data_IF_638407560409
#
_entry.id   IF_638407560409
#
_cell.length_a   1.000
_cell.length_b   1.000
_cell.length_c   1.000
_cell.angle_alpha   90.00
_cell.angle_beta   90.00
_cell.angle_gamma   90.00
#
_symmetry.space_group_name_H-M   'P 1'
#
loop_
_entity.id
_entity.type
_entity.pdbx_description
1 polymer ?
#
# COMPACT_ATOMS: atom_id res chain seq x y z
N UNK A 1 -33.67 -5.91 -14.51
CA UNK A 1 -33.74 -4.46 -13.86
C UNK A 1 -32.96 -4.93 -12.33
N UNK A 2 -33.06 -6.16 -11.50
CA UNK A 2 -32.28 -6.45 -10.35
C UNK A 2 -30.37 -6.78 -11.37
N UNK A 3 -30.05 -7.42 -11.98
CA UNK A 3 -29.32 -7.76 -12.52
C UNK A 3 -28.40 -6.40 -12.80
N UNK A 4 -28.81 -5.23 -13.16
CA UNK A 4 -28.77 -4.02 -13.89
C UNK A 4 -28.16 -2.99 -12.18
N UNK A 5 -28.92 -3.11 -11.08
CA UNK A 5 -28.52 -2.71 -9.96
C UNK A 5 -27.71 -3.17 -9.41
N UNK A 6 -27.01 -4.51 -9.40
CA UNK A 6 -26.03 -5.40 -9.00
C UNK A 6 -24.63 -5.15 -9.38
N UNK A 7 -25.02 -4.94 -11.41
CA UNK A 7 -23.96 -4.10 -11.91
C UNK A 7 -23.47 -2.95 -11.83
N UNK A 8 -24.39 -2.15 -11.47
CA UNK A 8 -24.12 -0.61 -10.85
C UNK A 8 -23.13 -0.62 -9.55
N UNK A 9 -23.96 -1.28 -8.54
CA UNK A 9 -22.78 -1.33 -7.49
C UNK A 9 -21.68 -1.81 -7.44
N UNK A 10 -21.54 -2.74 -8.55
CA UNK A 10 -20.18 -3.93 -8.00
C UNK A 10 -19.18 -2.51 -9.38
N UNK A 11 -20.14 -2.21 -9.90
CA UNK A 11 -19.08 -0.80 -10.56
C UNK A 11 -18.40 0.07 -9.94
N UNK A 12 -19.68 0.53 -9.24
CA UNK A 12 -19.15 1.72 -7.92
C UNK A 12 -18.01 1.40 -7.56
N UNK A 13 -18.22 0.08 -6.53
CA UNK A 13 -17.36 -0.47 -5.72
C UNK A 13 -15.75 -0.24 -6.00
N UNK A 14 -15.60 -0.58 -7.54
CA UNK A 14 -14.35 -1.33 -8.23
C UNK A 14 -13.59 0.34 -8.02
N UNK A 15 -14.44 1.08 -8.79
CA UNK A 15 -14.83 2.31 -9.40
C UNK A 15 -13.82 3.10 -7.88
N UNK A 16 -14.48 3.22 -6.63
CA UNK A 16 -14.16 3.83 -5.73
C UNK A 16 -13.16 3.24 -4.92
N UNK A 17 -12.96 2.19 -5.04
CA UNK A 17 -12.04 1.27 -4.49
C UNK A 17 -10.20 1.54 -5.35
N UNK A 18 -10.71 1.54 -6.05
CA UNK A 18 -9.24 2.27 -7.38
C UNK A 18 -8.98 3.54 -7.33
N UNK A 19 -10.12 4.67 -7.01
CA UNK A 19 -9.53 6.11 -7.32
C UNK A 19 -9.46 6.72 -5.58
N UNK A 20 -9.92 5.51 -4.62
CA UNK A 20 -9.36 5.95 -3.24
C UNK A 20 -8.22 5.25 -2.70
N UNK A 21 -7.58 3.65 -3.46
CA UNK A 21 -6.00 3.63 -3.66
C UNK A 21 -5.27 4.35 -4.35
N UNK A 22 -5.56 4.90 -5.56
CA UNK A 22 -4.48 5.87 -6.12
C UNK A 22 -4.11 6.86 -5.55
N UNK A 23 -5.16 7.41 -4.90
CA UNK A 23 -5.85 8.79 -4.24
C UNK A 23 -4.28 8.62 -3.09
N UNK A 24 -4.46 7.79 -2.39
CA UNK A 24 -3.70 7.88 -1.17
C UNK A 24 -2.43 7.17 -1.38
N UNK A 25 -1.97 6.02 -2.69
CA UNK A 25 -1.04 5.44 -3.18
C UNK A 25 0.41 6.61 -3.52
N UNK A 26 -0.36 7.53 -3.71
CA UNK A 26 0.46 8.50 -4.24
C UNK A 26 1.59 9.56 -3.04
N UNK A 27 0.49 9.42 -2.64
CA UNK A 27 1.23 10.20 -0.89
C UNK A 27 2.30 8.96 0.11
N UNK A 28 2.77 7.41 -0.75
CA UNK A 28 3.43 6.82 -0.29
C UNK A 28 4.68 6.45 -0.83
N UNK A 29 5.77 6.03 0.05
CA UNK A 29 7.02 5.54 -0.70
C UNK A 29 6.82 4.24 -0.94
N UNK A 30 7.47 4.31 -2.29
CA UNK A 30 7.04 3.24 -2.83
C UNK A 30 6.87 1.50 -2.34
N UNK A 31 8.35 1.69 -1.11
CA UNK A 31 8.38 0.88 -0.53
C UNK A 31 7.17 0.65 0.23
N UNK A 32 6.04 0.82 0.40
CA UNK A 32 4.97 0.60 1.59
C UNK A 32 3.79 0.66 0.87
N UNK A 33 4.10 1.20 -0.45
CA UNK A 33 2.90 0.80 -1.27
C UNK A 33 2.01 -0.68 -1.87
N UNK A 34 2.92 -1.93 -1.49
CA UNK A 34 2.68 -3.43 -1.61
C UNK A 34 1.79 -3.23 -0.20
N UNK A 35 2.34 -3.00 0.78
CA UNK A 35 1.83 -3.46 2.08
C UNK A 35 0.35 -2.50 2.28
N UNK A 36 0.15 -1.34 1.87
CA UNK A 36 -0.80 -0.96 1.95
C UNK A 36 -2.08 -1.51 0.89
N UNK A 37 -1.81 -1.93 -0.30
CA UNK A 37 -2.64 -2.86 -1.09
C UNK A 37 -3.33 -3.78 -0.19
N UNK A 38 -1.85 -5.11 0.34
CA UNK A 38 -2.77 -5.97 1.33
C UNK A 38 -3.54 -5.41 2.22
N UNK A 39 -3.26 -4.81 2.59
CA UNK A 39 -4.32 -4.30 4.08
C UNK A 39 -5.74 -3.79 3.39
N UNK A 40 -5.87 -2.93 2.26
CA UNK A 40 -7.06 -2.89 1.56
C UNK A 40 -7.77 -3.67 1.13
N UNK A 41 -6.67 -5.25 0.33
CA UNK A 41 -7.24 -6.21 0.27
C UNK A 41 -7.80 -6.85 1.64
N UNK A 42 -6.82 -7.35 2.66
CA UNK A 42 -7.29 -7.70 4.07
C UNK A 42 -8.89 -6.76 4.30
N UNK A 43 -9.01 -5.84 4.53
CA UNK A 43 -10.03 -5.85 4.77
C UNK A 43 -11.20 -6.03 4.06
N UNK A 44 -11.37 -5.55 2.71
CA UNK A 44 -12.16 -6.45 1.79
C UNK A 44 -12.87 -7.55 2.15
N UNK A 45 -11.84 -8.41 2.14
CA UNK A 45 -11.82 -9.84 2.30
C UNK A 45 -12.70 -10.23 3.93
N UNK A 46 -11.95 -9.55 5.27
CA UNK A 46 -12.85 -9.45 6.45
C UNK A 46 -14.15 -8.89 6.47
N UNK A 47 -14.55 -7.56 5.77
CA UNK A 47 -16.03 -7.08 5.45
C UNK A 47 -16.16 -8.21 4.52
N UNK A 48 -16.24 -8.59 3.47
CA UNK A 48 -16.96 -9.88 2.88
C UNK A 48 -17.31 -11.07 3.48
N UNK A 49 -16.46 -11.62 4.74
CA UNK A 49 -16.81 -12.49 5.81
C UNK A 49 -16.05 -13.90 5.08
N UNK A 50 -14.98 -13.31 4.15
CA UNK A 50 -14.05 -14.34 3.70
C UNK A 50 -12.96 -14.92 4.94
N UNK A 51 -12.40 -13.61 5.02
CA UNK A 51 -10.90 -13.95 6.46
C UNK A 51 -11.70 -13.29 7.57
N UNK A 52 -10.74 -14.23 8.48
CA UNK A 52 -11.14 -13.43 9.92
C UNK A 52 -9.82 -12.27 10.49
N UNK A 53 -10.55 -11.24 11.44
CA UNK A 53 -9.80 -10.85 11.70
C UNK A 53 -8.03 -11.57 12.83
N UNK A 54 -8.46 -11.90 12.98
CA UNK A 54 -7.83 -13.30 14.04
C UNK A 54 -6.68 -13.81 12.53
N UNK A 55 -6.87 -14.28 11.55
CA UNK A 55 -5.99 -14.70 10.78
C UNK A 55 -5.47 -13.96 9.96
N UNK A 56 -5.80 -12.54 9.39
CA UNK A 56 -5.11 -11.35 9.34
C UNK A 56 -4.11 -10.92 10.51
N UNK A 57 -4.34 -11.18 11.51
CA UNK A 57 -3.39 -10.62 12.61
C UNK A 57 -1.90 -11.83 12.69
N UNK A 58 -3.06 -13.29 12.50
CA UNK A 58 -1.87 -14.21 12.25
C UNK A 58 -0.49 -13.96 11.13
N UNK A 59 -1.22 -13.61 10.22
CA UNK A 59 -0.40 -13.24 9.08
C UNK A 59 0.69 -12.31 9.36
N UNK A 60 0.32 -11.20 9.80
CA UNK A 60 0.65 -9.82 10.67
C UNK A 60 2.07 -10.05 11.51
N UNK A 61 1.60 -10.96 12.27
CA UNK A 61 2.35 -10.72 13.57
C UNK A 61 2.96 -12.34 13.79
N UNK A 62 2.88 -13.40 13.31
CA UNK A 62 2.85 -14.81 13.21
C UNK A 62 3.31 -14.99 14.57
N UNK A 63 4.45 -15.72 15.11
CA UNK A 63 5.12 -16.25 16.35
C UNK A 63 5.49 -15.31 16.94
N UNK A 64 5.70 -14.23 16.72
CA UNK A 64 6.78 -13.07 17.55
C UNK A 64 6.39 -12.95 18.44
N UNK A 65 5.47 -13.36 19.44
CA UNK A 65 4.93 -13.09 20.89
C UNK A 65 5.34 -14.57 21.62
N UNK A 66 6.08 -15.40 21.09
CA UNK A 66 6.29 -16.69 21.53
C UNK A 66 7.53 -17.03 22.16
N UNK A 67 7.76 -17.00 22.97
CA UNK A 67 8.97 -17.50 23.86
C UNK A 67 9.58 -19.08 23.33
N UNK A 68 10.57 -19.23 22.79
CA UNK A 68 11.33 -20.22 21.88
C UNK A 68 12.02 -21.18 23.22
N UNK A 69 11.73 -20.72 24.29
CA UNK A 69 12.05 -22.21 25.86
C UNK A 69 10.65 -22.37 26.13
N UNK A 70 9.63 -21.89 26.07
CA UNK A 70 8.53 -21.83 26.11
C UNK A 70 7.35 -22.96 25.67
N UNK A 71 8.07 -22.40 23.85
CA UNK A 71 7.42 -24.40 23.22
C UNK A 71 8.33 -25.51 22.91
N UNK A 72 7.76 -26.54 22.91
CA UNK A 72 7.94 -27.90 22.04
C UNK A 72 9.75 -27.60 21.38
N UNK A 73 10.57 -28.21 21.57
CA UNK A 73 12.09 -27.91 21.01
C UNK A 73 11.62 -28.25 18.95
N UNK A 74 12.48 -27.79 18.29
CA UNK A 74 12.36 -28.22 16.88
C UNK A 74 12.33 -29.24 16.43
N UNK A 75 11.77 -30.08 16.01
CA UNK A 75 11.63 -31.50 15.30
C UNK A 75 13.13 -31.49 14.29
N UNK A 76 13.31 -30.70 13.52
CA UNK A 76 14.35 -31.09 12.22
C UNK A 76 15.24 -29.48 12.64
N UNK A 77 16.41 -29.65 12.21
CA UNK A 77 17.55 -28.82 12.31
C UNK A 77 17.71 -28.05 10.82
N UNK A 78 17.04 -28.34 10.45
CA UNK A 78 17.09 -27.17 8.70
C UNK A 78 16.16 -26.26 9.46
N UNK A 79 15.17 -26.21 10.09
CA UNK A 79 14.21 -24.45 10.42
C UNK A 79 14.94 -23.94 11.54
N UNK A 80 15.04 -22.58 10.86
CA UNK A 80 15.18 -21.76 11.96
C UNK A 80 13.96 -21.38 12.93
N UNK A 81 14.40 -20.90 14.19
CA UNK A 81 13.70 -20.69 15.19
C UNK A 81 12.48 -20.17 14.92
N UNK A 82 12.42 -18.83 13.95
CA UNK A 82 11.85 -18.19 13.81
C UNK A 82 10.33 -18.93 13.22
N UNK A 83 10.91 -19.52 11.94
CA UNK A 83 10.10 -20.31 11.28
C UNK A 83 9.32 -21.16 12.19
N UNK A 84 9.92 -21.68 13.04
CA UNK A 84 9.55 -22.89 14.21
C UNK A 84 8.52 -22.52 14.86
N UNK A 85 8.85 -20.77 15.35
CA UNK A 85 7.40 -20.29 16.58
C UNK A 85 6.41 -19.99 15.32
N UNK A 86 6.63 -19.55 14.28
CA UNK A 86 5.25 -19.20 13.51
C UNK A 86 4.75 -21.26 13.06
N UNK A 87 5.33 -21.95 13.07
CA UNK A 87 4.69 -22.75 12.74
C UNK A 87 3.87 -23.31 13.96
N UNK A 88 4.58 -23.59 15.28
CA UNK A 88 3.72 -23.82 16.35
C UNK A 88 2.41 -22.84 16.30
N UNK A 89 2.38 -21.22 16.21
CA UNK A 89 1.50 -20.38 16.51
C UNK A 89 0.43 -20.90 15.34
N UNK A 90 0.88 -20.91 13.73
CA UNK A 90 -0.14 -21.56 12.79
C UNK A 90 -0.88 -22.92 13.04
N UNK A 91 -0.38 -23.76 14.04
CA UNK A 91 -0.92 -24.88 14.40
C UNK A 91 -1.67 -25.17 15.82
N UNK A 92 -1.82 -23.47 16.74
CA UNK A 92 -2.23 -23.60 17.91
C UNK A 92 -3.77 -23.34 17.43
N UNK A 93 -4.53 -23.38 18.46
CA UNK A 93 -6.20 -22.98 19.01
C UNK A 93 -6.25 -21.67 18.29
N UNK A 94 -5.61 -20.86 18.01
CA UNK A 94 -5.52 -19.10 17.35
C UNK A 94 -4.99 -19.28 16.23
N UNK A 95 -4.55 -20.42 16.08
CA UNK A 95 -3.93 -20.50 14.14
C UNK A 95 -4.85 -20.99 13.31
N UNK A 96 -5.23 -20.92 12.07
CA UNK A 96 -5.90 -21.34 11.14
C UNK A 96 -6.38 -23.30 11.29
N UNK A 97 -7.51 -23.52 11.38
CA UNK A 97 -7.80 -25.32 11.49
C UNK A 97 -7.56 -26.14 10.22
N UNK A 98 -6.78 -25.57 8.98
CA UNK A 98 -6.30 -26.12 8.11
C UNK A 98 -4.65 -26.39 8.29
N UNK A 99 -3.99 -25.78 9.53
CA UNK A 99 -2.68 -26.10 9.89
C UNK A 99 -2.50 -26.44 11.20
N UNK A 100 -3.29 -26.89 11.73
CA UNK A 100 -3.79 -28.13 13.16
C UNK A 100 -2.66 -29.36 13.24
N UNK A 101 -2.59 -29.95 11.96
CA UNK A 101 -0.90 -31.29 12.09
C UNK A 101 -0.09 -30.58 11.50
N UNK A 102 0.25 -29.75 11.27
CA UNK A 102 1.21 -28.81 10.39
C UNK A 102 2.80 -29.40 11.17
N UNK A 103 2.85 -29.41 12.51
CA UNK A 103 4.10 -29.74 13.13
C UNK A 103 4.35 -31.24 13.00
N UNK A 104 3.49 -32.60 12.88
CA UNK A 104 3.64 -33.67 13.06
C UNK A 104 3.60 -33.97 11.42
N UNK A 105 3.04 -32.96 10.25
CA UNK A 105 3.56 -33.23 8.79
C UNK A 105 4.77 -32.99 8.84
N UNK A 106 5.62 -32.38 9.25
CA UNK A 106 6.44 -31.87 9.26
C UNK A 106 7.73 -32.49 9.56
N UNK A 107 7.70 -33.18 10.54
CA UNK A 107 7.72 -34.22 11.08
C UNK A 107 7.87 -35.16 10.22
N UNK A 108 7.09 -35.97 10.14
CA UNK A 108 6.91 -37.24 9.31
C UNK A 108 6.92 -37.22 8.17
N UNK A 109 7.30 -36.23 7.22
CA UNK A 109 7.56 -35.95 5.90
C UNK A 109 8.57 -35.07 5.47
N UNK A 110 9.79 -35.10 6.50
CA UNK A 110 10.88 -33.93 7.05
C UNK A 110 11.46 -33.99 5.50
N UNK A 111 11.97 -35.15 5.10
CA UNK A 111 12.26 -34.94 3.51
C UNK A 111 11.88 -34.58 2.13
N UNK A 112 10.42 -34.39 2.22
CA UNK A 112 9.80 -33.61 1.40
C UNK A 112 9.66 -31.73 1.47
N UNK A 113 8.92 -31.80 2.78
CA UNK A 113 9.22 -30.54 3.49
C UNK A 113 10.68 -29.36 3.28
N UNK A 114 11.92 -30.55 3.41
CA UNK A 114 13.32 -30.31 3.50
C UNK A 114 13.39 -29.29 1.85
N UNK A 115 12.89 -30.36 0.94
CA UNK A 115 13.17 -29.98 -0.64
C UNK A 115 12.08 -28.67 -0.92
N UNK A 116 10.73 -29.01 -0.20
CA UNK A 116 10.10 -27.46 -0.37
C UNK A 116 10.81 -26.28 0.40
N UNK A 117 11.02 -26.57 1.45
CA UNK A 117 11.42 -25.09 2.10
C UNK A 117 13.04 -25.12 0.98
N UNK A 118 13.72 -25.42 0.49
CA UNK A 118 15.06 -25.46 -0.04
C UNK A 118 14.48 -24.61 -1.55
N UNK A 119 13.54 -24.79 -2.06
CA UNK A 119 13.04 -24.59 -3.38
C UNK A 119 13.23 -23.26 -3.56
N UNK A 120 13.78 -22.86 -4.88
CA UNK A 120 13.96 -21.23 -5.39
C UNK A 120 12.96 -20.49 -5.09
N UNK A 121 11.63 -21.45 -5.74
CA UNK A 121 9.95 -20.64 -6.26
C UNK A 121 9.01 -22.17 -5.09
N UNK A 122 9.15 -21.96 -3.48
CA UNK A 122 8.34 -22.62 -3.11
C UNK A 122 6.67 -22.29 -3.20
N UNK A 123 6.76 -20.86 -3.10
CA UNK A 123 5.17 -20.28 -3.55
C UNK A 123 4.67 -21.02 -4.69
N UNK A 124 5.20 -21.69 -5.56
CA UNK A 124 4.82 -22.37 -6.98
C UNK A 124 4.96 -23.54 -6.78
N UNK A 125 5.56 -24.01 -6.12
CA UNK A 125 5.52 -25.28 -5.85
C UNK A 125 4.39 -26.27 -5.12
N UNK A 126 4.11 -27.39 -5.92
CA UNK A 126 3.31 -28.26 -4.36
C UNK A 126 3.58 -28.08 -3.23
N UNK A 127 2.71 -27.95 -1.92
CA UNK A 127 2.97 -28.55 -1.26
C UNK A 127 2.88 -29.07 -0.52
N UNK A 128 3.86 -30.12 -0.16
CA UNK A 128 4.04 -30.99 0.99
C UNK A 128 2.67 -31.71 1.73
N UNK A 129 2.65 -33.10 2.01
CA UNK A 129 1.44 -34.09 2.45
C UNK A 129 -0.12 -33.54 2.12
N UNK A 130 -0.94 -33.43 2.71
CA UNK A 130 -2.47 -33.15 2.26
C UNK A 130 -2.66 -31.74 2.22
N UNK A 131 -1.82 -31.11 1.91
CA UNK A 131 -2.55 -29.46 1.69
C UNK A 131 -2.75 -29.08 0.23
N UNK A 132 -1.96 -28.75 -0.22
CA UNK A 132 -2.20 -28.92 -1.84
C UNK A 132 -3.98 -29.05 -2.45
N UNK A 133 -4.36 -30.42 -2.23
CA UNK A 133 -5.71 -30.56 -2.30
C UNK A 133 -6.87 -29.91 -1.52
N UNK A 134 -6.28 -29.57 -0.06
CA UNK A 134 -6.93 -28.78 0.66
C UNK A 134 -7.16 -27.74 0.18
N UNK A 135 -5.94 -26.71 0.08
CA UNK A 135 -6.11 -25.43 -0.09
C UNK A 135 -6.89 -25.10 -1.60
N UNK A 136 -6.76 -25.80 -3.10
CA UNK A 136 -7.75 -25.66 -4.10
C UNK A 136 -9.01 -26.11 -4.03
N UNK A 137 -9.23 -26.85 -2.81
CA UNK A 137 -10.16 -26.83 -2.19
C UNK A 137 -11.19 -25.53 -1.11
N UNK A 138 -10.19 -25.15 -0.64
CA UNK A 138 -10.88 -23.64 0.08
C UNK A 138 -10.84 -22.38 -0.84
N UNK A 139 -11.74 -21.54 -0.71
CA UNK A 139 -11.97 -20.61 -1.04
C UNK A 139 -10.76 -19.41 -0.86
N UNK A 140 -9.92 -19.74 0.38
CA UNK A 140 -9.12 -18.56 1.00
C UNK A 140 -7.99 -20.14 0.96
N UNK A 141 -7.85 -20.97 -0.01
CA UNK A 141 -6.68 -22.00 -0.15
C UNK A 141 -5.00 -20.38 -0.34
N UNK A 142 -5.45 -19.91 -1.33
CA UNK A 142 -4.41 -18.77 -1.64
C UNK A 142 -3.73 -17.86 -0.80
N UNK A 143 -4.30 -17.36 0.11
CA UNK A 143 -4.50 -17.05 1.35
C UNK A 143 -3.62 -17.83 2.29
N UNK A 144 -3.94 -19.03 2.67
CA UNK A 144 -3.17 -20.06 3.14
C UNK A 144 -1.84 -20.30 2.70
N UNK A 145 -2.14 -20.45 1.33
CA UNK A 145 -0.41 -20.58 0.96
C UNK A 145 0.52 -19.65 1.10
N UNK A 146 -0.02 -18.51 0.97
CA UNK A 146 0.29 -17.42 1.53
C UNK A 146 0.87 -17.42 2.62
N UNK A 147 0.30 -17.38 3.64
CA UNK A 147 0.34 -17.76 5.24
C UNK A 147 1.31 -18.61 5.25
N UNK A 148 1.23 -19.53 5.04
CA UNK A 148 2.50 -20.78 4.49
C UNK A 148 3.59 -20.39 4.59
N UNK A 149 3.86 -19.87 3.30
CA UNK A 149 5.34 -19.06 2.48
C UNK A 149 5.90 -17.91 3.80
N UNK A 150 4.98 -17.01 4.06
CA UNK A 150 5.15 -15.99 5.10
C UNK A 150 5.71 -17.07 6.55
N UNK A 151 5.51 -17.98 6.63
CA UNK A 151 5.88 -18.65 7.91
C UNK A 151 7.21 -19.33 8.18
N UNK A 152 7.43 -19.97 7.26
CA UNK A 152 8.54 -20.70 6.54
C UNK A 152 9.94 -20.15 5.95
N UNK A 153 9.21 -19.23 4.59
CA UNK A 153 10.23 -18.73 3.47
C UNK A 153 9.86 -16.92 3.62
N UNK A 154 10.31 -15.89 4.67
CA UNK A 154 10.11 -15.03 4.82
C UNK A 154 10.48 -14.00 3.56
N UNK A 155 11.59 -14.73 3.00
CA UNK A 155 12.31 -13.75 2.00
C UNK A 155 11.37 -14.13 0.51
N UNK A 156 10.59 -15.30 0.70
CA UNK A 156 9.33 -14.65 -0.50
C UNK A 156 8.21 -14.85 -0.28
N UNK A 157 8.24 -13.94 0.63
CA UNK A 157 6.61 -13.36 1.42
C UNK A 157 5.80 -12.10 0.08
N UNK A 158 6.81 -11.18 0.00
CA UNK A 158 6.37 -9.98 -0.78
C UNK A 158 5.98 -10.60 -2.28
N UNK A 159 6.58 -11.52 -3.17
CA UNK A 159 6.40 -12.40 -4.34
C UNK A 159 5.09 -12.96 -4.41
N UNK A 160 4.87 -13.80 -3.15
CA UNK A 160 3.52 -14.24 -2.70
C UNK A 160 2.45 -13.45 -2.46
N UNK A 161 2.45 -12.67 -1.97
CA UNK A 161 1.78 -10.92 -1.74
C UNK A 161 1.44 -10.76 -2.89
N UNK A 162 2.18 -10.35 -3.82
CA UNK A 162 1.67 -9.76 -5.27
C UNK A 162 1.15 -10.85 -6.09
N UNK A 163 1.63 -12.09 -6.39
CA UNK A 163 0.51 -13.18 -6.94
C UNK A 163 -0.98 -13.17 -6.55
N UNK A 164 -0.98 -13.06 -4.79
CA UNK A 164 -2.04 -13.18 -4.63
C UNK A 164 -3.07 -11.84 -4.42
N UNK A 165 -2.48 -10.66 -4.75
CA UNK A 165 -3.61 -9.50 -5.21
C UNK A 165 -3.39 -9.73 -6.46
N UNK A 166 -2.90 -10.11 -7.61
CA UNK A 166 -3.10 -10.43 -8.91
C UNK A 166 -4.12 -10.80 -9.28
N UNK A 167 -4.23 -12.22 -8.68
CA UNK A 167 -5.05 -13.57 -8.82
C UNK A 167 -6.33 -12.77 -8.69
N UNK A 168 -6.74 -11.92 -7.56
CA UNK A 168 -8.18 -11.90 -6.78
C UNK A 168 -8.54 -11.04 -7.25
N UNK A 169 -9.13 -10.84 -8.16
CA UNK A 169 -10.17 -10.01 -9.27
C UNK A 169 -11.21 -9.75 -8.75
N UNK A 170 -11.96 -10.91 -8.35
CA UNK A 170 -13.80 -10.85 -7.51
C UNK A 170 -13.79 -11.75 -6.23
N UNK A 171 -14.72 -11.65 -5.47
CA UNK A 171 -15.19 -12.63 -4.57
C UNK A 171 -16.43 -12.36 -4.79
N UNK A 172 -16.51 -13.80 -4.27
CA UNK A 172 -18.45 -13.92 -4.39
C UNK A 172 -18.94 -13.78 -2.74
N UNK A 173 -20.08 -12.88 -2.21
CA UNK A 173 -20.52 -12.41 -1.74
C UNK A 173 -22.08 -12.73 -1.55
N UNK A 174 -22.18 -14.11 -1.00
CA UNK A 174 -23.34 -14.26 -1.13
C UNK A 174 -24.59 -14.80 -2.37
N UNK A 175 -23.53 -15.14 -2.91
CA UNK A 175 -23.97 -15.19 -4.44
C UNK A 175 -23.90 -14.07 -5.37
N UNK A 176 -23.66 -12.91 -4.84
CA UNK A 176 -23.06 -11.69 -5.67
C UNK A 176 -21.44 -11.62 -5.96
N UNK A 177 -21.32 -12.07 -7.69
CA UNK A 177 -19.58 -11.41 -7.46
C UNK A 177 -19.32 -10.43 -7.74
N UNK A 178 -18.59 -9.96 -6.51
CA UNK A 178 -18.42 -8.29 -6.44
C UNK A 178 -16.54 -8.40 -7.24
N UNK A 179 -16.24 -7.04 -7.05
CA UNK A 179 -14.58 -6.91 -8.05
C UNK A 179 -14.02 -6.97 -6.44
N UNK A 180 -12.71 -7.07 -6.64
CA UNK A 180 -11.72 -7.00 -5.76
C UNK A 180 -10.67 -5.99 -5.75
N UNK A 181 -9.70 -7.03 -6.27
CA UNK A 181 -8.36 -6.16 -6.63
C UNK A 181 -7.65 -6.51 -8.12
N UNK A 182 -7.20 -7.61 -8.14
CA UNK A 182 -6.59 -7.60 -9.51
C UNK A 182 -5.18 -6.95 -10.10
N UNK A 183 -5.01 -7.66 -11.27
CA UNK A 183 -3.43 -6.95 -12.03
C UNK A 183 -3.40 -5.41 -12.17
N UNK A 184 -4.92 -5.07 -12.29
CA UNK A 184 -4.99 -2.93 -12.18
C UNK A 184 -4.10 -2.54 -10.80
N UNK A 185 -4.27 -3.30 -10.11
CA UNK A 185 -3.84 -2.63 -8.43
C UNK A 185 -1.68 -3.12 -8.25
N UNK A 186 -1.00 -3.80 -9.33
CA UNK A 186 0.15 -4.20 -9.09
C UNK A 186 0.75 -3.08 -10.22
N UNK A 187 0.19 -2.79 -11.28
CA UNK A 187 0.64 -1.87 -12.22
C UNK A 187 1.29 -0.65 -11.18
N UNK A 188 2.15 -0.13 -11.93
CA UNK A 188 2.91 1.03 -11.23
C UNK A 188 2.09 2.19 -11.20
N UNK A 189 1.93 2.81 -10.23
CA UNK A 189 0.77 4.07 -9.98
C UNK A 189 1.42 5.14 -10.80
N UNK A 190 1.62 5.61 -11.92
CA UNK A 190 1.98 6.75 -12.42
C UNK A 190 1.40 7.69 -12.95
N UNK A 191 1.38 8.76 -11.92
CA UNK A 191 1.35 9.98 -12.16
C UNK A 191 1.73 10.76 -12.76
N UNK A 192 0.97 11.55 -13.54
CA UNK A 192 1.40 12.51 -14.78
C UNK A 192 1.39 14.02 -14.17
N UNK A 193 1.76 15.07 -14.02
CA UNK A 193 1.58 16.42 -13.77
C UNK A 193 0.19 16.83 -13.93
N UNK A 194 -0.20 16.47 -15.06
CA UNK A 194 -1.50 16.94 -15.53
C UNK A 194 -2.51 16.11 -14.57
N UNK A 195 -2.67 15.15 -14.53
CA UNK A 195 -3.75 14.04 -13.03
C UNK A 195 -3.79 14.95 -11.93
N UNK A 196 -2.17 14.89 -11.65
CA UNK A 196 -2.09 15.91 -10.16
C UNK A 196 -2.64 17.56 -10.05
N UNK A 197 -2.95 17.95 -11.34
CA UNK A 197 -2.68 19.24 -11.33
C UNK A 197 -4.41 19.58 -11.50
N UNK A 198 -4.93 18.10 -12.06
CA UNK A 198 -6.76 18.45 -12.23
C UNK A 198 -7.13 18.69 -10.72
N UNK A 199 -6.60 17.77 -9.31
CA UNK A 199 -6.72 17.93 -8.14
C UNK A 199 -6.13 18.86 -7.57
N UNK A 200 -5.74 19.68 -7.98
CA UNK A 200 -5.18 21.21 -7.32
C UNK A 200 -6.33 22.04 -7.27
N UNK A 201 -6.12 23.01 -6.04
CA UNK A 201 -7.41 24.36 -6.17
C UNK A 201 -6.33 25.76 -5.60
N UNK A 202 -6.47 26.59 -5.14
CA UNK A 202 -5.81 27.84 -4.90
C UNK A 202 -5.34 27.84 -3.40
N UNK A 203 -6.27 26.44 -2.78
CA UNK A 203 -5.67 25.82 -1.33
C UNK A 203 -5.10 24.79 -0.80
N UNK A 204 -5.19 23.85 -2.11
CA UNK A 204 -4.94 22.83 -2.13
C UNK A 204 -3.44 22.86 -3.18
N UNK A 205 -2.36 22.41 -2.21
CA UNK A 205 -1.09 22.23 -3.02
C UNK A 205 -0.61 20.89 -2.78
N UNK A 206 0.40 20.60 -4.37
CA UNK A 206 0.96 19.49 -4.13
C UNK A 206 2.11 19.61 -3.60
N UNK A 207 2.67 18.41 -3.08
CA UNK A 207 3.54 18.05 -1.88
C UNK A 207 4.74 16.90 -2.80
N UNK A 208 5.54 17.51 -3.28
CA UNK A 208 6.39 16.40 -3.46
C UNK A 208 7.34 15.58 -2.54
N UNK A 209 7.59 14.44 -2.55
CA UNK A 209 8.16 13.95 -1.24
C UNK A 209 9.72 13.43 -2.21
N UNK A 210 10.48 13.47 -2.37
CA UNK A 210 11.46 13.29 -2.92
C UNK A 210 12.53 12.17 -2.40
N UNK A 211 12.10 11.44 -3.20
CA UNK A 211 13.45 10.31 -2.48
C UNK A 211 15.18 11.38 -3.34
N UNK A 212 16.34 10.68 -2.87
CA UNK A 212 17.69 11.37 -2.98
C UNK A 212 17.76 11.44 -4.55
N UNK A 213 18.41 12.94 -4.78
CA UNK A 213 18.50 13.19 -5.99
C UNK A 213 17.55 12.95 -7.09
N UNK A 214 15.83 13.50 -6.99
CA UNK A 214 14.75 13.73 -7.16
C UNK A 214 14.07 14.82 -7.62
N UNK A 215 14.30 15.93 -8.84
CA UNK A 215 13.89 17.08 -8.69
C UNK A 215 12.73 17.06 -9.42
N UNK A 216 11.38 17.77 -9.39
CA UNK A 216 9.94 18.19 -9.87
C UNK A 216 10.44 19.58 -10.91
N UNK A 217 11.39 19.97 -10.67
CA UNK A 217 11.45 21.78 -10.97
C UNK A 217 11.41 22.23 -12.66
N UNK A 218 11.94 20.93 -13.39
CA UNK A 218 11.75 20.94 -15.10
C UNK A 218 10.42 20.65 -15.17
N UNK A 219 10.02 19.48 -14.73
CA UNK A 219 8.80 19.01 -14.87
C UNK A 219 7.16 19.87 -14.94
N UNK A 220 7.68 20.91 -13.50
CA UNK A 220 6.92 21.69 -13.60
C UNK A 220 6.66 23.36 -14.00
N UNK A 221 8.21 23.39 -14.25
CA UNK A 221 8.62 24.63 -14.95
C UNK A 221 8.04 24.10 -16.82
N UNK A 222 7.70 23.14 -17.04
CA UNK A 222 7.67 23.07 -18.43
C UNK A 222 5.70 22.90 -18.65
N UNK A 223 5.55 22.01 -17.75
CA UNK A 223 3.73 22.75 -17.80
C UNK A 223 3.38 23.92 -17.13
N UNK A 224 3.73 24.21 -17.02
CA UNK A 224 3.26 26.24 -16.22
C UNK A 224 3.70 26.56 -17.69
N UNK A 225 4.98 26.14 -18.51
CA UNK A 225 5.25 27.21 -20.03
C UNK A 225 3.88 26.13 -20.94
N UNK A 226 3.49 25.07 -20.58
CA UNK A 226 2.79 24.70 -21.41
C UNK A 226 1.09 25.22 -21.15
N UNK A 227 0.77 25.80 -20.11
CA UNK A 227 -0.36 26.37 -19.19
C UNK A 227 -0.06 28.18 -19.34
N UNK A 228 0.97 28.18 -20.07
CA UNK A 228 1.34 30.13 -19.94
C UNK A 228 0.89 30.51 -18.69
N UNK A 229 1.61 30.02 -17.43
CA UNK A 229 1.48 30.44 -16.64
C UNK A 229 3.32 30.58 -16.28
N UNK A 230 3.46 31.92 -15.50
CA UNK A 230 4.55 31.77 -14.99
C UNK A 230 4.81 31.37 -13.13
N UNK A 231 6.09 31.01 -12.89
CA UNK A 231 6.20 29.56 -12.36
C UNK A 231 7.40 30.59 -11.27
N UNK A 232 7.49 31.14 -9.93
CA UNK A 232 8.25 31.49 -8.90
C UNK A 232 8.63 30.65 -7.97
N UNK A 233 10.07 30.31 -7.95
CA UNK A 233 10.57 29.03 -7.39
C UNK A 233 11.53 29.86 -6.25
N UNK A 234 11.41 29.62 -4.93
CA UNK A 234 11.82 29.73 -3.94
C UNK A 234 12.52 28.48 -2.98
N UNK A 235 13.70 28.30 -2.80
CA UNK A 235 14.28 27.39 -2.28
C UNK A 235 13.99 27.39 -0.92
N UNK A 236 13.81 26.65 0.15
CA UNK A 236 13.93 27.30 1.79
C UNK A 236 14.74 27.16 2.18
N UNK A 237 15.71 27.95 2.89
CA UNK A 237 16.69 28.63 3.45
C UNK A 237 16.32 29.41 4.54
N UNK A 238 17.75 29.39 5.46
CA UNK A 238 17.61 29.93 6.26
C UNK A 238 17.22 31.82 5.77
N UNK A 239 16.40 32.46 6.10
CA UNK A 239 16.06 33.77 6.12
C UNK A 239 15.05 33.88 4.82
N UNK A 240 14.36 32.36 4.11
CA UNK A 240 13.83 33.17 2.79
C UNK A 240 12.86 32.81 3.09
N UNK A 241 11.97 33.38 3.92
CA UNK A 241 10.52 32.72 5.00
C UNK A 241 9.99 34.54 3.92
N UNK A 242 10.36 35.54 4.16
CA UNK A 242 10.11 36.83 3.79
C UNK A 242 10.39 36.76 2.57
N UNK A 243 10.77 36.12 1.43
CA UNK A 243 10.67 35.93 0.27
C UNK A 243 9.71 34.98 -0.13
N UNK A 244 9.63 34.07 0.61
CA UNK A 244 8.33 32.68 -0.09
C UNK A 244 7.27 33.68 0.21
N UNK A 245 6.60 34.51 1.12
CA UNK A 245 5.64 34.74 1.43
C UNK A 245 5.53 36.05 0.00
N UNK A 246 6.21 37.06 0.28
CA UNK A 246 5.89 37.96 -0.75
C UNK A 246 6.02 37.04 -2.28
N UNK A 247 6.18 35.72 -2.55
CA UNK A 247 6.23 35.68 -3.45
C UNK A 247 4.48 34.82 -3.86
N UNK A 248 4.34 34.21 -3.02
CA UNK A 248 2.81 33.45 -2.81
C UNK A 248 2.03 35.10 -2.62
N UNK A 249 1.76 35.66 -1.69
CA UNK A 249 0.58 37.27 -1.87
C UNK A 249 1.01 37.90 -3.51
N UNK A 250 1.98 38.03 -3.85
CA UNK A 250 2.17 38.68 -5.34
C UNK A 250 1.23 37.37 -6.41
N UNK A 251 1.66 36.15 -6.26
CA UNK A 251 1.20 34.81 -7.35
C UNK A 251 -0.46 34.98 -7.09
N UNK A 252 -0.99 35.04 -5.76
CA UNK A 252 -2.49 34.79 -5.06
C UNK A 252 -3.10 36.02 -6.22
N UNK A 253 -2.71 37.59 -6.25
CA UNK A 253 -3.17 38.81 -7.11
C UNK A 253 -3.19 38.06 -8.78
N UNK A 254 -2.24 38.07 -8.94
CA UNK A 254 -1.91 37.73 -10.55
C UNK A 254 -2.12 36.13 -10.72
N UNK A 255 -2.73 35.24 -10.61
CA UNK A 255 -3.16 34.23 -10.62
C UNK A 255 -1.89 33.46 -11.07
N UNK A 256 -0.68 33.44 -10.75
CA UNK A 256 0.68 32.89 -10.86
C UNK A 256 1.10 31.81 -10.33
N UNK A 257 1.53 30.75 -10.91
CA UNK A 257 2.61 29.64 -10.01
C UNK A 257 3.87 30.10 -9.16
N UNK A 258 3.25 28.99 -7.60
CA UNK A 258 4.41 29.02 -6.87
C UNK A 258 5.43 27.62 -6.53
N UNK A 259 6.26 27.87 -6.59
CA UNK A 259 7.27 26.14 -6.30
C UNK A 259 8.21 26.78 -5.11
N UNK A 260 8.16 26.14 -3.67
CA UNK A 260 9.10 26.22 -2.30
C UNK A 260 9.56 25.00 -2.68
N UNK A 261 10.97 25.21 -2.88
CA UNK A 261 11.61 23.74 -2.70
C UNK A 261 12.51 23.71 -1.18
N UNK A 262 12.25 22.41 -0.94
CA UNK A 262 13.29 22.21 0.31
C UNK A 262 12.28 22.32 1.84
N UNK A 263 11.19 22.38 1.28
CA UNK A 263 10.09 22.66 2.69
C UNK A 263 10.99 22.03 4.38
N UNK A 264 11.62 21.05 3.98
CA UNK A 264 11.96 19.96 5.61
C UNK A 264 13.23 21.17 6.18
N UNK A 265 13.68 22.25 4.93
CA UNK A 265 14.84 23.14 5.79
C UNK A 265 13.99 24.47 6.59
N UNK A 266 12.53 24.50 6.65
CA UNK A 266 11.84 25.69 6.66
C UNK A 266 10.59 25.08 7.63
N UNK A 267 10.51 23.97 8.63
CA UNK A 267 9.57 23.66 9.60
C UNK A 267 8.40 24.58 9.98
N UNK A 268 9.17 25.69 10.94
CA UNK A 268 8.60 26.26 11.28
C UNK A 268 7.67 27.50 10.54
N UNK A 269 8.10 27.83 9.68
CA UNK A 269 7.67 28.40 8.49
C UNK A 269 6.01 27.42 7.61
N UNK A 270 6.18 26.06 7.49
CA UNK A 270 5.08 25.64 6.92
C UNK A 270 3.96 25.33 7.97
N UNK A 271 3.96 25.75 9.42
CA UNK A 271 3.25 25.73 10.24
C UNK A 271 2.21 27.01 9.80
N UNK A 272 2.79 27.97 10.03
CA UNK A 272 2.23 29.42 9.25
C UNK A 272 1.83 29.33 7.99
N UNK A 273 2.29 28.36 6.71
CA UNK A 273 1.70 28.19 5.54
C UNK A 273 0.28 27.71 5.43
N UNK A 274 -0.18 26.62 6.41
CA UNK A 274 -1.24 26.26 6.40
C UNK A 274 -2.23 27.06 6.88
N UNK A 275 -2.11 27.99 8.25
CA UNK A 275 -2.75 29.12 8.41
C UNK A 275 -2.86 30.28 6.82
N UNK A 276 -1.69 30.25 6.16
CA UNK A 276 -1.65 31.39 5.32
C UNK A 276 -2.86 30.59 4.12
N UNK A 277 -3.21 30.02 3.78
CA UNK A 277 -3.53 28.96 2.70
C UNK A 277 -5.47 29.06 3.51
N UNK A 278 -5.63 28.94 4.34
CA UNK A 278 -6.23 28.82 4.96
C UNK A 278 -7.33 30.33 4.86
N UNK A 279 -6.77 31.32 4.89
CA UNK A 279 -6.78 32.84 4.66
C UNK A 279 -6.94 33.19 3.04
N UNK A 280 -5.87 32.42 1.89
CA UNK A 280 -6.45 32.83 1.16
C UNK A 280 -7.64 32.24 0.04
N UNK A 281 -8.66 30.99 1.28
CA UNK A 281 -8.95 30.24 1.23
C UNK A 281 -11.06 31.19 1.09
N UNK A 282 -10.78 32.11 2.21
CA UNK A 282 -11.61 33.18 1.85
C UNK A 282 -11.50 34.84 1.31
N UNK A 283 -10.26 34.71 0.79
CA UNK A 283 -10.26 35.88 0.13
C UNK A 283 -10.24 35.87 -1.36
N UNK A 284 -11.39 36.84 -1.41
CA UNK A 284 -12.26 37.24 -2.41
C UNK A 284 -11.11 37.47 -3.83
N UNK A 285 -9.95 38.11 -3.14
CA UNK A 285 -8.72 38.82 -4.30
C UNK A 285 -8.00 37.72 -4.75
N UNK A 286 -8.22 36.69 -4.48
CA UNK A 286 -7.27 35.32 -4.63
C UNK A 286 -7.56 34.82 -6.09
N UNK A 287 -6.61 34.95 -7.29
CA UNK A 287 -7.15 34.77 -8.99
C UNK A 287 -7.35 32.58 -8.79
N UNK A 288 -8.22 32.21 -9.15
CA UNK A 288 -8.92 30.60 -9.22
C UNK A 288 -7.58 30.31 -10.17
N UNK A 289 -6.70 30.83 -10.54
CA UNK A 289 -5.36 30.34 -11.54
C UNK A 289 -4.02 30.27 -10.87
N UNK A 290 -4.37 30.85 -9.57
CA UNK A 290 -2.93 31.00 -8.53
C UNK A 290 -3.16 29.23 -8.18
N UNK A 291 -1.51 28.14 -8.39
CA UNK A 291 -0.58 27.35 -7.43
C UNK A 291 -0.04 26.93 -6.93
N UNK A 292 0.02 26.61 -5.80
CA UNK A 292 1.47 25.60 -5.13
C UNK A 292 1.63 25.07 -5.21
N UNK A 293 3.18 24.89 -5.35
CA UNK A 293 3.78 23.59 -5.15
C UNK A 293 4.74 23.54 -4.16
N UNK A 294 4.95 22.43 -3.64
CA UNK A 294 5.95 21.88 -2.72
C UNK A 294 7.07 20.83 -2.62
N UNK A 295 8.18 21.14 -2.47
CA UNK A 295 9.17 19.71 -2.44
C UNK A 295 9.89 19.99 -0.61
N UNK A 296 9.66 18.39 -0.58
CA UNK A 296 10.25 17.91 0.93
C UNK A 296 11.05 16.68 0.58
N UNK A 297 12.19 16.80 1.18
CA UNK A 297 12.64 15.10 1.46
C UNK A 297 11.97 14.71 2.76
#
# INVERSE_FOLDING_TARGET
RASLASKRVANVIDTMTYIVYRYISRGLYEKDRLSFKLLVLFNILVTAGRLTPSEVTLFLKGGAALDINAVKPKPVPWLTDTAWLNIVQLSSDQGAVVFRSLQDDITRDDAKWKAWYNDNEPERQPIPGNYQPRFEADPNGDFYRMLLVRSLREDRTILCVDDFITQLEAIDVAGTKLPCMGEKFTQPVTETIEMTYADMSTTIPIVYLLSAGADPTDTVETYARKKKKHITCVSMGEGQEPVALRAINAATIEGMWVMLQNCHLGLPFMEGLEELLGKIKVNEATLPDFRLFITTE
#
